data_IF_893450290264
#
_entry.id   IF_893450290264
#
_cell.length_a   1.000
_cell.length_b   1.000
_cell.length_c   1.000
_cell.angle_alpha   90.00
_cell.angle_beta   90.00
_cell.angle_gamma   90.00
#
_symmetry.space_group_name_H-M   'P 1'
#
loop_
_entity.id
_entity.type
_entity.pdbx_description
1 polymer ?
#
# COMPACT_ATOMS: atom_id res chain seq x y z
N UNK A 1 -3.08 -8.76 11.89
CA UNK A 1 -2.63 -8.31 10.87
C UNK A 1 -1.18 -8.14 11.04
N UNK A 2 0.05 -8.88 10.85
CA UNK A 2 1.38 -9.09 11.08
C UNK A 2 1.89 -8.55 9.80
N UNK A 3 1.41 -7.16 9.86
CA UNK A 3 2.41 -6.09 8.59
C UNK A 3 2.11 -6.67 7.45
N UNK A 4 2.03 -7.49 6.90
CA UNK A 4 1.74 -8.19 5.49
C UNK A 4 0.78 -7.17 4.76
N UNK A 5 -0.12 -7.02 5.38
CA UNK A 5 -0.91 -5.49 4.42
C UNK A 5 -0.46 -4.70 4.05
N UNK A 6 0.58 -4.37 4.98
CA UNK A 6 1.84 -2.96 3.87
C UNK A 6 1.96 -3.37 2.91
N UNK A 7 2.58 -4.57 2.35
CA UNK A 7 3.49 -4.86 1.20
C UNK A 7 2.78 -4.67 0.17
N UNK A 8 1.66 -4.26 -0.15
CA UNK A 8 0.68 -4.16 -1.28
C UNK A 8 1.14 -2.70 -2.11
N UNK A 9 2.00 -1.98 -1.53
CA UNK A 9 2.46 -0.97 -1.94
C UNK A 9 3.75 -1.00 -3.04
N UNK A 10 4.83 -1.64 -2.25
CA UNK A 10 5.96 -2.69 -2.75
C UNK A 10 5.89 -3.13 -4.06
N UNK A 11 4.56 -4.33 -3.67
CA UNK A 11 4.20 -5.12 -4.96
C UNK A 11 3.67 -4.24 -6.33
N UNK A 12 2.97 -3.42 -5.96
CA UNK A 12 2.46 -2.44 -6.80
C UNK A 12 3.47 -1.78 -7.60
N UNK A 13 4.52 -1.33 -6.66
CA UNK A 13 5.64 -0.48 -7.43
C UNK A 13 6.67 -1.20 -8.42
N UNK A 14 6.46 -2.06 -7.83
CA UNK A 14 7.29 -3.65 -8.41
C UNK A 14 6.48 -4.16 -9.94
N UNK A 15 5.15 -3.83 -9.74
CA UNK A 15 4.59 -4.86 -10.80
C UNK A 15 4.39 -3.94 -11.69
N UNK A 16 3.89 -2.49 -11.49
CA UNK A 16 3.09 -1.58 -12.79
C UNK A 16 3.62 -1.07 -13.18
N UNK A 17 5.41 -1.11 -13.29
CA UNK A 17 6.27 -0.75 -14.46
C UNK A 17 6.69 -1.85 -15.67
N UNK A 18 6.66 -3.21 -14.96
CA UNK A 18 6.71 -4.01 -15.98
C UNK A 18 5.45 -4.41 -16.54
N UNK A 19 4.28 -4.17 -16.35
CA UNK A 19 3.16 -4.72 -16.88
C UNK A 19 2.42 -3.95 -18.27
N UNK A 20 3.03 -2.47 -17.87
CA UNK A 20 2.43 -1.65 -18.55
C UNK A 20 3.22 -1.67 -20.00
N UNK A 21 4.17 -2.59 -19.94
CA UNK A 21 4.51 -2.54 -21.36
C UNK A 21 5.05 -4.15 -22.33
N UNK A 22 3.68 -4.92 -21.43
CA UNK A 22 3.45 -5.70 -22.33
C UNK A 22 2.24 -5.91 -22.66
N UNK A 23 1.55 -6.61 -23.65
CA UNK A 23 -0.22 -6.37 -23.79
C UNK A 23 -0.90 -7.29 -23.59
N UNK A 24 -1.17 -7.63 -22.14
CA UNK A 24 -1.98 -8.37 -21.07
C UNK A 24 -3.39 -8.29 -21.73
N UNK A 25 -4.05 -7.25 -21.71
CA UNK A 25 -5.12 -7.11 -22.07
C UNK A 25 -5.69 -6.68 -23.47
N UNK A 26 -4.78 -6.77 -24.19
CA UNK A 26 -4.96 -6.93 -25.80
C UNK A 26 -6.03 -7.62 -26.45
N UNK A 27 -6.48 -8.56 -25.99
CA UNK A 27 -7.24 -9.64 -26.12
C UNK A 27 -9.07 -9.06 -25.94
N UNK A 28 -9.02 -7.66 -24.77
CA UNK A 28 -10.00 -7.07 -24.66
C UNK A 28 -10.46 -6.02 -25.49
N UNK A 29 -9.60 -5.49 -26.47
CA UNK A 29 -9.52 -4.23 -26.84
C UNK A 29 -8.80 -3.73 -26.21
N UNK A 30 -8.01 -3.87 -24.93
CA UNK A 30 -7.39 -2.42 -24.13
C UNK A 30 -5.75 -2.03 -25.56
N UNK A 31 -6.00 -1.69 -26.39
CA UNK A 31 -4.63 -1.65 -26.63
C UNK A 31 -3.41 -0.20 -26.34
N UNK A 32 -2.42 -0.54 -26.66
CA UNK A 32 -1.35 0.24 -25.13
C UNK A 32 -1.53 1.92 -27.16
N UNK A 33 -0.64 2.45 -26.08
CA UNK A 33 -0.08 3.49 -26.90
C UNK A 33 1.24 3.69 -27.38
N UNK A 34 1.41 3.94 -29.04
CA UNK A 34 3.04 3.97 -29.19
C UNK A 34 3.83 4.84 -28.63
N UNK A 35 5.03 4.53 -28.51
CA UNK A 35 5.75 6.33 -27.68
C UNK A 35 6.85 6.27 -28.93
N UNK A 36 7.46 7.64 -28.88
CA UNK A 36 8.43 8.01 -29.54
C UNK A 36 9.62 7.27 -29.88
N UNK A 37 9.59 6.51 -28.75
CA UNK A 37 11.00 5.44 -28.65
C UNK A 37 10.35 4.09 -29.43
N UNK A 38 9.36 3.73 -30.39
CA UNK A 38 8.72 2.73 -30.65
C UNK A 38 8.18 1.85 -29.96
N UNK A 39 8.55 2.00 -28.31
CA UNK A 39 7.91 1.00 -27.75
C UNK A 39 6.47 1.19 -27.69
N UNK A 40 5.64 0.19 -27.04
CA UNK A 40 4.47 0.42 -26.61
C UNK A 40 3.65 0.65 -25.22
N UNK A 41 3.11 1.58 -24.81
CA UNK A 41 3.06 1.40 -23.42
C UNK A 41 1.29 1.57 -23.12
N UNK A 42 0.86 0.16 -22.60
CA UNK A 42 -0.41 -0.15 -21.84
C UNK A 42 -0.84 0.52 -20.71
N UNK A 43 -1.00 1.61 -20.57
CA UNK A 43 -1.23 2.50 -18.78
C UNK A 43 -2.12 1.63 -17.94
N UNK A 44 -3.40 1.37 -19.16
CA UNK A 44 -4.67 0.62 -18.11
C UNK A 44 -4.01 -0.69 -17.70
N UNK A 45 -2.91 -1.33 -18.03
CA UNK A 45 -2.20 -2.52 -17.09
C UNK A 45 -2.28 -2.39 -15.75
N UNK A 46 -1.66 -1.30 -15.53
CA UNK A 46 -0.96 -1.00 -14.23
C UNK A 46 -2.21 -0.61 -12.80
N UNK A 47 -3.69 -0.47 -13.47
CA UNK A 47 -4.35 -0.59 -12.81
C UNK A 47 -5.60 -2.03 -12.58
N UNK A 48 -5.49 -2.57 -14.23
CA UNK A 48 -6.41 -4.13 -14.64
C UNK A 48 -5.91 -5.04 -14.08
N UNK A 49 -4.45 -5.05 -14.08
CA UNK A 49 -3.90 -6.55 -13.37
C UNK A 49 -4.29 -6.69 -12.10
N UNK A 50 -4.97 -5.75 -11.30
CA UNK A 50 -5.46 -5.81 -9.67
C UNK A 50 -7.30 -6.14 -9.82
N UNK A 51 -7.10 -6.17 -11.18
CA UNK A 51 -9.06 -6.31 -11.08
C UNK A 51 -9.31 -8.27 -10.88
N UNK A 52 -8.68 -9.42 -11.73
CA UNK A 52 -8.97 -10.23 -11.37
C UNK A 52 -8.80 -10.48 -10.15
N UNK A 53 -7.71 -10.48 -9.59
CA UNK A 53 -7.07 -10.23 -7.72
C UNK A 53 -8.06 -10.12 -7.19
N UNK A 54 -8.74 -8.76 -7.40
CA UNK A 54 -9.98 -8.15 -6.44
C UNK A 54 -11.33 -9.07 -6.54
N UNK A 55 -11.43 -9.15 -7.77
CA UNK A 55 -13.05 -10.06 -7.94
C UNK A 55 -12.57 -11.54 -7.36
N UNK A 56 -11.79 -12.18 -7.25
CA UNK A 56 -11.32 -13.71 -6.54
C UNK A 56 -11.51 -13.08 -5.25
N UNK A 57 -10.64 -12.17 -4.79
CA UNK A 57 -10.71 -11.72 -2.91
C UNK A 57 -12.12 -11.27 -3.01
N UNK A 58 -13.00 -10.67 -3.68
CA UNK A 58 -14.55 -10.51 -2.99
C UNK A 58 -15.28 -11.46 -2.93
N UNK A 59 -15.28 -12.61 -4.06
CA UNK A 59 -15.89 -13.68 -4.04
C UNK A 59 -15.72 -14.77 -3.19
N UNK A 60 -14.07 -14.55 -2.67
CA UNK A 60 -13.53 -15.26 -1.52
C UNK A 60 -14.01 -15.09 -0.11
N UNK A 61 -14.31 -13.54 0.38
CA UNK A 61 -14.35 -12.40 1.16
C UNK A 61 -16.32 -12.78 1.69
N UNK A 62 -17.09 -12.69 0.07
CA UNK A 62 -18.63 -13.14 -0.06
C UNK A 62 -19.44 -14.25 0.70
N UNK A 63 -18.30 -15.65 0.01
CA UNK A 63 -18.57 -16.68 0.42
C UNK A 63 -17.79 -17.06 1.71
N UNK A 64 -16.77 -16.84 2.32
CA UNK A 64 -15.81 -17.60 3.07
C UNK A 64 -15.68 -16.66 4.59
N UNK A 65 -16.36 -15.73 4.43
CA UNK A 65 -15.93 -14.93 5.64
C UNK A 65 -17.38 -14.81 6.91
N UNK A 66 -17.31 -15.13 7.82
CA UNK A 66 -18.18 -15.20 8.60
C UNK A 66 -18.58 -14.36 9.76
N UNK A 67 -19.83 -13.72 10.13
CA UNK A 67 -20.09 -12.74 10.77
C UNK A 67 -19.94 -13.25 12.00
N UNK A 68 -19.32 -12.35 13.16
CA UNK A 68 -19.46 -12.47 14.42
C UNK A 68 -20.85 -11.71 15.16
N UNK A 69 -21.08 -12.23 15.85
CA UNK A 69 -22.61 -11.83 16.68
C UNK A 69 -22.06 -10.72 17.75
N UNK A 70 -20.36 -10.84 18.15
CA UNK A 70 -20.11 -10.26 19.53
C UNK A 70 -20.20 -9.15 19.96
N UNK A 71 -19.99 -8.22 18.82
CA UNK A 71 -19.06 -6.71 19.23
C UNK A 71 -19.80 -5.59 18.13
N UNK A 72 -20.87 -5.14 18.38
CA UNK A 72 -21.54 -3.89 17.95
C UNK A 72 -22.13 -3.14 18.60
N UNK A 73 -20.71 -2.16 18.92
CA UNK A 73 -20.65 -0.73 20.04
C UNK A 73 -21.96 0.05 18.81
N UNK A 74 -22.60 1.12 19.02
CA UNK A 74 -23.05 1.60 18.56
C UNK A 74 -22.25 3.11 18.11
N UNK A 75 -22.46 4.03 16.91
CA UNK A 75 -21.57 5.16 16.90
C UNK A 75 -21.61 6.07 18.08
N UNK A 76 -22.95 6.24 18.59
CA UNK A 76 -22.65 7.02 19.99
C UNK A 76 -22.08 6.21 21.48
N UNK A 77 -21.87 4.96 21.24
CA UNK A 77 -21.19 4.51 22.10
C UNK A 77 -19.45 4.52 21.97
N UNK A 78 -19.04 4.97 20.65
CA UNK A 78 -17.64 5.16 20.16
C UNK A 78 -17.11 6.39 20.17
N UNK A 79 -18.11 7.59 19.86
CA UNK A 79 -17.54 8.72 20.08
C UNK A 79 -17.09 9.58 21.20
N UNK A 80 -17.37 9.18 22.43
CA UNK A 80 -16.69 9.64 23.95
C UNK A 80 -14.81 9.60 23.49
N UNK A 81 -14.95 8.71 22.77
CA UNK A 81 -13.19 8.55 22.90
C UNK A 81 -12.64 9.90 22.27
N UNK A 82 -13.43 10.55 21.24
CA UNK A 82 -12.50 11.71 20.89
C UNK A 82 -12.65 13.17 21.72
N UNK A 83 -13.03 13.01 22.99
CA UNK A 83 -12.75 14.36 24.13
C UNK A 83 -11.67 13.39 24.68
N UNK A 84 -10.56 12.27 24.55
CA UNK A 84 -9.51 12.06 24.88
C UNK A 84 -8.54 12.46 24.47
N UNK A 85 -7.63 13.88 25.50
CA UNK A 85 -6.71 14.04 24.70
C UNK A 85 -5.67 13.12 24.25
N UNK A 86 -5.65 11.97 25.20
CA UNK A 86 -3.88 10.56 24.95
C UNK A 86 -4.89 10.42 23.59
N UNK A 87 -5.88 10.39 22.66
CA UNK A 87 -6.51 10.26 21.50
C UNK A 87 -5.69 10.61 20.47
N UNK A 88 -6.16 11.73 20.48
CA UNK A 88 -4.89 12.82 19.40
C UNK A 88 -3.36 12.84 19.56
N UNK A 89 -2.99 12.35 20.74
CA UNK A 89 -1.32 12.68 20.89
C UNK A 89 -1.02 11.21 20.03
N UNK A 90 -2.28 10.00 20.44
CA UNK A 90 -1.64 8.96 19.59
C UNK A 90 -1.93 8.85 18.23
N UNK A 91 -2.82 9.43 17.98
CA UNK A 91 -3.23 9.73 16.43
C UNK A 91 -2.22 10.56 15.46
N UNK A 92 -1.26 11.26 16.47
CA UNK A 92 -0.25 12.48 15.93
C UNK A 92 0.79 11.37 15.48
N UNK A 93 0.94 10.41 16.82
CA UNK A 93 1.98 10.16 16.78
C UNK A 93 2.34 8.69 15.47
N UNK A 94 0.42 8.04 15.09
CA UNK A 94 0.46 7.22 14.14
C UNK A 94 1.28 7.79 12.58
N UNK A 95 0.48 9.44 12.57
CA UNK A 95 0.77 10.49 11.73
C UNK A 95 1.60 10.46 11.29
N UNK A 96 2.74 10.17 12.30
CA UNK A 96 4.15 11.09 11.91
C UNK A 96 4.98 9.38 11.39
N UNK A 97 4.17 8.33 11.94
CA UNK A 97 5.17 7.01 11.75
C UNK A 97 4.47 6.07 10.34
N UNK A 98 3.22 5.67 10.43
CA UNK A 98 2.21 5.32 9.25
C UNK A 98 2.01 6.27 7.82
N UNK A 99 1.66 7.44 9.01
CA UNK A 99 1.44 8.52 7.66
C UNK A 99 2.93 8.96 6.71
N UNK A 100 3.68 9.16 7.55
CA UNK A 100 5.32 9.30 6.71
C UNK A 100 5.84 7.86 6.14
N UNK A 101 5.07 6.31 6.17
CA UNK A 101 5.53 5.55 5.49
C UNK A 101 4.34 5.35 4.31
N UNK A 102 3.67 5.47 3.91
CA UNK A 102 2.69 5.56 3.11
C UNK A 102 3.00 7.16 2.18
N UNK A 103 3.02 8.41 2.73
CA UNK A 103 3.48 9.80 2.36
C UNK A 103 5.11 9.46 1.27
N UNK A 104 6.08 8.68 1.77
CA UNK A 104 7.16 8.27 1.08
C UNK A 104 6.81 7.46 0.01
N UNK A 105 6.14 6.48 0.35
CA UNK A 105 6.06 5.47 -0.42
C UNK A 105 5.28 5.93 -1.85
N UNK A 106 4.01 7.01 -1.57
CA UNK A 106 3.63 7.39 -2.68
C UNK A 106 4.52 8.78 -3.25
N UNK A 107 5.00 9.16 -2.32
CA UNK A 107 5.84 10.76 -3.58
C UNK A 107 7.32 10.52 -3.46
N UNK A 108 8.23 9.44 -3.26
CA UNK A 108 9.51 8.87 -3.14
C UNK A 108 10.00 9.00 -5.16
N UNK A 109 9.01 8.29 -5.65
CA UNK A 109 9.87 7.85 -7.10
C UNK A 109 9.31 8.84 -7.79
N UNK A 110 8.35 9.83 -7.53
CA UNK A 110 8.45 11.54 -8.47
C UNK A 110 9.30 12.24 -8.13
N UNK A 111 9.62 12.37 -6.61
CA UNK A 111 10.85 13.23 -5.92
C UNK A 111 12.07 12.96 -6.66
N UNK A 112 12.46 11.87 -6.42
CA UNK A 112 13.86 11.06 -7.46
C UNK A 112 14.10 11.24 -8.56
N UNK A 113 12.72 11.38 -9.76
CA UNK A 113 12.65 11.40 -10.82
C UNK A 113 13.16 13.06 -10.84
N UNK A 114 12.62 13.64 -9.94
CA UNK A 114 12.85 15.33 -10.28
C UNK A 114 14.41 16.17 -9.99
N UNK A 115 14.82 15.26 -9.09
CA UNK A 115 15.90 15.66 -8.24
C UNK A 115 17.22 14.67 -9.30
N UNK A 116 16.63 13.76 -9.30
CA UNK A 116 17.94 12.60 -10.44
C UNK A 116 16.93 12.22 -11.49
N UNK A 117 17.42 13.09 -12.92
CA UNK A 117 16.35 12.40 -14.05
C UNK A 117 16.88 11.40 -14.77
N UNK A 118 18.24 11.08 -14.56
CA UNK A 118 19.30 10.42 -14.92
C UNK A 118 19.10 9.21 -14.69
N UNK A 119 18.55 8.71 -13.38
CA UNK A 119 18.50 7.47 -12.56
C UNK A 119 16.91 7.07 -12.95
N UNK A 120 16.97 5.69 -13.32
CA UNK A 120 15.63 4.93 -13.18
C UNK A 120 15.20 4.33 -12.01
N UNK A 121 14.82 5.37 -11.10
CA UNK A 121 14.04 4.92 -9.60
C UNK A 121 12.91 4.14 -9.79
N UNK A 122 12.16 4.11 -10.73
CA UNK A 122 11.45 2.91 -10.49
C UNK A 122 11.68 1.36 -10.63
N UNK A 123 13.24 1.22 -11.35
CA UNK A 123 13.61 0.02 -10.75
C UNK A 123 14.21 -0.38 -8.78
N UNK A 124 13.82 0.64 -8.20
CA UNK A 124 14.45 0.94 -6.63
C UNK A 124 13.73 1.23 -5.87
N UNK A 125 12.40 1.89 -6.13
CA UNK A 125 11.18 2.24 -5.70
C UNK A 125 10.63 1.49 -4.71
N UNK A 126 10.23 0.35 -5.37
CA UNK A 126 9.78 -0.66 -4.42
C UNK A 126 9.98 -1.36 -3.27
N UNK A 127 11.25 -0.88 -3.24
CA UNK A 127 12.21 -1.52 -1.92
C UNK A 127 11.98 -0.98 -0.65
N UNK A 128 11.64 0.54 -0.67
CA UNK A 128 11.28 1.59 0.57
C UNK A 128 10.30 0.86 1.24
N UNK A 129 9.18 0.68 0.62
CA UNK A 129 8.34 0.28 0.72
C UNK A 129 8.16 -1.05 1.46
N UNK A 130 8.94 -1.97 0.41
CA UNK A 130 9.34 -3.37 1.04
C UNK A 130 9.97 -3.61 2.73
N UNK A 131 11.02 -2.78 2.66
CA UNK A 131 11.72 -2.47 3.94
C UNK A 131 10.64 -1.78 5.08
N UNK A 132 10.43 -1.20 5.00
CA UNK A 132 9.17 -0.52 5.75
C UNK A 132 7.75 -1.47 6.10
N UNK A 133 7.74 -2.32 5.21
CA UNK A 133 6.30 -3.20 5.53
C UNK A 133 6.83 -4.28 7.12
N UNK A 134 7.86 -4.62 6.27
CA UNK A 134 8.76 -5.70 7.37
C UNK A 134 9.31 -4.75 8.69
N UNK A 135 9.56 -3.35 8.62
CA UNK A 135 10.14 -2.89 9.69
C UNK A 135 8.43 -3.22 10.27
N UNK A 136 7.78 -2.99 10.08
CA UNK A 136 6.62 -3.06 10.56
C UNK A 136 6.34 -4.05 11.84
N UNK A 137 6.61 -5.13 11.09
CA UNK A 137 6.66 -6.19 11.67
C UNK A 137 7.22 -6.30 12.76
N UNK A 138 8.85 -5.94 12.20
CA UNK A 138 9.68 -6.82 13.64
C UNK A 138 9.46 -5.18 14.84
N UNK A 139 9.51 -3.78 14.13
CA UNK A 139 9.22 -3.12 15.78
C UNK A 139 7.90 -3.57 16.22
N UNK A 140 6.59 -4.39 15.77
CA UNK A 140 5.67 -4.90 16.78
C UNK A 140 6.25 -5.74 17.63
N UNK A 141 6.83 -6.97 17.26
CA UNK A 141 7.95 -7.82 17.92
C UNK A 141 8.64 -7.60 18.87
N UNK A 142 9.92 -6.49 18.42
CA UNK A 142 10.26 -5.80 19.59
C UNK A 142 9.82 -5.11 20.80
N UNK A 143 8.44 -4.14 20.33
CA UNK A 143 7.26 -3.66 21.30
C UNK A 143 6.81 -4.55 22.13
N UNK A 144 6.69 -5.54 22.07
CA UNK A 144 6.03 -6.66 22.94
C UNK A 144 7.48 -7.27 23.38
N UNK A 145 8.05 -6.74 23.19
CA UNK A 145 9.49 -7.56 24.27
C UNK A 145 10.10 -6.54 25.43
N UNK A 146 10.13 -5.21 24.76
CA UNK A 146 10.87 -3.87 25.38
C UNK A 146 9.53 -2.89 25.63
N UNK A 147 8.79 -2.94 25.49
CA UNK A 147 7.86 -1.84 25.92
C UNK A 147 7.70 -0.80 24.43
N UNK A 148 6.13 -0.58 23.41
CA UNK A 148 6.02 0.28 22.60
C UNK A 148 6.63 1.65 22.93
N UNK A 149 6.55 2.28 24.12
CA UNK A 149 7.03 3.86 24.44
C UNK A 149 8.26 3.61 24.30
N UNK A 150 9.53 2.96 24.38
CA UNK A 150 10.80 2.75 24.06
C UNK A 150 11.30 2.60 23.06
N UNK A 151 10.27 2.12 21.87
CA UNK A 151 10.48 1.54 20.42
C UNK A 151 10.40 2.31 19.63
N UNK A 152 9.36 3.41 20.08
CA UNK A 152 8.45 4.36 19.40
C UNK A 152 9.06 5.87 19.80
#
# INVERSE_FOLDING_TARGET
>A
NGGLGNLGVSVMQLVAPLVIFVPVFAFLGVNGVPQADGSVMSLANAAWIWVPLLAIATIAAWSGMNDIASSRASIADQLPVLQRLHLWLLSLLYLATFGSFIGFSAGFAMLAKTQFPDVNILRLAFFGPFIGAIARSVGGAISDKFGGVRVT
#
